data_IF_850593247815
#
_entry.id   IF_850593247815
#
_cell.length_a   1.000
_cell.length_b   1.000
_cell.length_c   1.000
_cell.angle_alpha   90.00
_cell.angle_beta   90.00
_cell.angle_gamma   90.00
#
_symmetry.space_group_name_H-M   'P 1'
#
loop_
_entity.id
_entity.type
_entity.pdbx_description
1 polymer ?
#
# COMPACT_ATOMS: atom_id res chain seq x y z
N UNK A 1 1.32 11.57 13.61
CA UNK A 1 2.62 11.32 13.41
C UNK A 1 3.20 11.36 12.28
N UNK A 2 4.63 12.11 12.10
CA UNK A 2 5.29 12.22 10.84
C UNK A 2 5.27 11.44 9.60
N UNK A 3 5.32 10.00 10.17
CA UNK A 3 4.95 8.72 9.55
C UNK A 3 4.24 8.75 8.62
N UNK A 4 2.60 8.60 9.15
CA UNK A 4 1.61 8.88 8.85
C UNK A 4 1.38 10.06 7.71
N UNK A 5 1.82 11.11 7.74
CA UNK A 5 2.16 11.93 6.78
C UNK A 5 2.67 11.85 5.65
N UNK A 6 4.23 10.97 5.66
CA UNK A 6 4.45 10.71 4.70
C UNK A 6 4.27 9.54 3.92
N UNK A 7 3.50 9.08 4.62
CA UNK A 7 2.36 7.64 4.17
C UNK A 7 1.90 8.32 3.36
N UNK A 8 0.70 9.15 3.66
CA UNK A 8 -0.54 10.06 2.96
C UNK A 8 0.38 10.42 2.17
N UNK A 9 1.27 11.27 2.00
CA UNK A 9 2.00 11.47 0.67
C UNK A 9 2.08 10.78 -0.46
N UNK A 10 2.35 9.66 0.39
CA UNK A 10 2.45 8.46 -0.53
C UNK A 10 1.69 7.85 -1.61
N UNK A 11 0.74 7.58 -0.49
CA UNK A 11 -0.57 7.16 -1.10
C UNK A 11 -1.21 8.11 -1.81
N UNK A 12 -1.39 9.35 -1.69
CA UNK A 12 -1.75 10.00 -2.77
C UNK A 12 -0.95 10.56 -3.64
N UNK A 13 0.29 10.04 -3.81
CA UNK A 13 1.06 10.13 -5.43
C UNK A 13 0.34 8.74 -5.84
N UNK A 14 0.37 7.95 -5.27
CA UNK A 14 0.09 6.26 -5.91
C UNK A 14 -1.38 5.98 -6.64
N UNK A 15 -2.48 6.67 -5.86
CA UNK A 15 -3.65 6.70 -6.30
C UNK A 15 -4.05 7.78 -7.54
N UNK A 16 -4.04 7.24 -8.53
CA UNK A 16 -3.97 8.15 -9.61
C UNK A 16 -5.09 8.67 -10.26
N UNK A 17 -6.14 7.69 -10.07
CA UNK A 17 -7.50 8.09 -10.03
C UNK A 17 -7.95 8.68 -9.32
N UNK A 18 -7.37 9.13 -7.81
CA UNK A 18 -8.13 9.85 -6.96
C UNK A 18 -8.85 9.37 -6.58
N UNK A 19 -9.41 7.57 -5.98
CA UNK A 19 -10.19 6.97 -5.58
C UNK A 19 -10.43 6.94 -4.29
N UNK A 20 -9.32 7.07 -3.76
CA UNK A 20 -8.90 6.92 -2.16
C UNK A 20 -8.85 5.60 -1.68
N UNK A 21 -8.66 4.75 -2.80
CA UNK A 21 -7.76 3.52 -2.50
C UNK A 21 -6.91 3.17 -3.62
N UNK A 22 -5.99 2.36 -3.32
CA UNK A 22 -4.89 1.50 -4.31
C UNK A 22 -5.26 0.54 -4.82
N UNK A 23 -5.48 0.38 -6.05
CA UNK A 23 -5.72 -0.99 -6.80
C UNK A 23 -4.36 -1.69 -6.68
N UNK A 24 -4.63 -2.57 -7.19
CA UNK A 24 -3.21 -4.10 -7.19
C UNK A 24 -2.12 -3.00 -7.81
N UNK A 25 -2.81 -2.58 -9.15
CA UNK A 25 -1.97 -1.72 -10.25
C UNK A 25 -1.45 -0.94 -10.19
N UNK A 26 -2.03 0.47 -9.78
CA UNK A 26 -1.65 1.41 -8.84
C UNK A 26 0.00 1.39 -7.88
N UNK A 27 -0.75 0.64 -6.99
CA UNK A 27 0.13 -0.29 -6.19
C UNK A 27 1.97 -0.67 -6.26
N UNK A 28 1.09 -1.73 -7.40
CA UNK A 28 2.11 -2.30 -8.38
C UNK A 28 3.34 -1.49 -9.35
N UNK A 29 2.67 -0.32 -9.72
CA UNK A 29 3.24 0.54 -10.61
C UNK A 29 3.91 1.75 -10.08
N UNK A 30 3.68 2.04 -8.85
CA UNK A 30 4.82 2.91 -8.12
C UNK A 30 5.59 2.29 -6.77
N UNK A 31 4.99 0.73 -6.64
CA UNK A 31 6.34 -0.07 -6.22
C UNK A 31 7.58 -0.54 -7.26
N UNK A 32 6.78 -0.83 -8.24
CA UNK A 32 8.14 -0.83 -9.27
C UNK A 32 8.23 0.02 -9.53
N UNK A 33 7.96 1.62 -9.86
CA UNK A 33 8.91 2.11 -10.37
C UNK A 33 10.10 2.89 -9.62
N UNK A 34 10.31 2.28 -7.95
CA UNK A 34 11.20 2.76 -6.70
C UNK A 34 12.04 1.69 -6.71
N UNK A 35 10.99 0.25 -7.13
CA UNK A 35 12.32 -0.93 -6.64
C UNK A 35 11.47 -1.22 -7.77
N UNK A 36 12.11 -2.22 -8.75
CA UNK A 36 11.79 -2.37 -10.43
C UNK A 36 12.32 -4.25 -10.01
N UNK A 37 12.18 -4.75 -9.21
CA UNK A 37 12.67 -5.97 -8.55
C UNK A 37 11.36 -6.27 -7.84
N UNK A 38 10.08 -5.79 -7.84
CA UNK A 38 8.98 -6.28 -7.44
C UNK A 38 8.09 -6.52 -8.50
N UNK A 39 8.04 -7.49 -8.14
CA UNK A 39 7.05 -8.69 -9.28
C UNK A 39 5.36 -8.17 -8.91
N UNK A 40 4.27 -8.08 -9.62
CA UNK A 40 3.38 -8.22 -9.48
C UNK A 40 2.94 -9.43 -8.35
N UNK A 41 3.19 -10.28 -8.19
CA UNK A 41 3.06 -11.39 -7.50
C UNK A 41 3.39 -10.81 -6.03
N UNK A 42 4.24 -10.19 -5.79
CA UNK A 42 4.91 -9.63 -4.21
C UNK A 42 3.35 -8.67 -3.66
N UNK A 43 3.07 -7.73 -5.05
CA UNK A 43 2.53 -6.94 -4.74
C UNK A 43 0.83 -7.36 -4.52
N UNK A 44 0.51 -8.85 -5.30
CA UNK A 44 -1.11 -9.25 -4.60
C UNK A 44 -0.63 -9.90 -3.58
N UNK A 45 0.79 -10.58 -3.12
CA UNK A 45 0.64 -10.98 -1.85
C UNK A 45 0.66 -10.10 -0.62
N UNK A 46 1.39 -9.09 -0.84
CA UNK A 46 1.22 -8.01 0.39
C UNK A 46 -0.16 -7.30 0.27
N UNK A 47 -0.95 -7.31 -1.02
CA UNK A 47 -2.65 -6.98 -0.54
C UNK A 47 -3.50 -7.89 0.15
N UNK A 48 -2.96 -9.79 -0.56
CA UNK A 48 -3.55 -10.81 0.53
C UNK A 48 -3.31 -10.32 2.15
N UNK A 49 -2.54 -9.72 2.65
CA UNK A 49 -1.91 -9.59 3.70
C UNK A 49 -2.64 -8.46 4.25
N UNK A 50 -2.83 -6.88 3.69
CA UNK A 50 -2.97 -6.13 4.23
C UNK A 50 -4.66 -5.85 4.03
N UNK A 51 -5.30 -6.33 2.84
CA UNK A 51 -6.56 -5.93 1.97
C UNK A 51 -7.70 -6.95 3.39
N UNK A 52 -7.89 -6.58 4.53
CA UNK A 52 -8.85 -7.45 5.44
C UNK A 52 -10.18 -7.66 5.13
N UNK A 53 -10.69 -6.25 4.00
CA UNK A 53 -11.98 -6.71 3.48
C UNK A 53 -11.84 -7.39 1.83
N UNK A 54 -11.40 -7.28 1.94
CA UNK A 54 -11.06 -8.45 0.56
C UNK A 54 -11.73 -8.25 -0.56
N UNK A 55 -11.45 -6.61 -0.91
CA UNK A 55 -12.15 -5.91 -2.00
C UNK A 55 -11.22 -5.62 -3.32
N UNK A 56 -9.96 -6.12 -3.00
CA UNK A 56 -9.20 -6.28 -3.83
C UNK A 56 -8.18 -4.90 -4.00
N UNK A 57 -8.44 -3.76 -2.83
CA UNK A 57 -8.24 -2.51 -3.13
C UNK A 57 -7.72 -2.33 -1.74
N UNK A 58 -7.11 -1.66 -1.81
CA UNK A 58 -5.90 -1.28 -0.33
C UNK A 58 -6.54 0.49 0.14
N UNK A 59 -7.31 0.64 1.56
CA UNK A 59 -7.91 2.04 1.24
C UNK A 59 -6.54 2.47 2.39
N UNK A 60 -6.76 3.57 2.90
CA UNK A 60 -6.35 4.37 3.50
C UNK A 60 -6.01 3.95 4.76
N UNK A 61 -6.94 3.28 5.42
CA UNK A 61 -7.30 2.57 6.56
C UNK A 61 -6.78 1.39 6.57
N UNK A 62 -6.79 0.39 5.74
CA UNK A 62 -5.43 -0.79 5.87
C UNK A 62 -4.27 -0.27 5.17
N UNK A 63 -3.83 0.56 4.84
CA UNK A 63 -2.29 0.71 4.36
C UNK A 63 -1.79 1.49 5.79
N UNK A 64 -2.22 2.30 6.56
CA UNK A 64 -1.80 2.51 7.75
C UNK A 64 -2.43 1.30 8.53
N UNK A 65 -2.67 0.40 9.00
CA UNK A 65 -3.29 -1.07 9.85
C UNK A 65 -1.85 -1.56 9.37
N UNK A 66 -1.53 -2.19 7.89
CA UNK A 66 -0.73 -2.43 7.41
C UNK A 66 1.07 -2.23 8.28
N UNK A 67 0.74 -0.56 7.94
CA UNK A 67 2.39 0.01 8.28
C UNK A 67 2.36 0.25 9.85
N UNK A 68 1.80 -0.18 10.87
CA UNK A 68 1.40 0.04 11.94
C UNK A 68 1.78 -1.49 12.39
N UNK A 69 0.80 -2.51 11.77
CA UNK A 69 1.41 -4.10 11.83
C UNK A 69 3.22 -4.18 11.88
N UNK A 70 3.12 -3.98 10.43
CA UNK A 70 4.95 -4.04 9.47
C UNK A 70 5.94 -3.31 11.20
N UNK A 71 5.41 -1.82 11.27
CA UNK A 71 6.16 -1.38 12.43
C UNK A 71 6.98 -2.26 13.99
N UNK A 72 5.26 -2.69 14.43
CA UNK A 72 5.03 -3.59 15.17
C UNK A 72 6.02 -4.77 15.31
N UNK A 73 6.30 -5.40 14.30
CA UNK A 73 6.81 -6.65 13.90
C UNK A 73 8.63 -6.30 13.82
N UNK A 74 9.23 -5.00 13.92
CA UNK A 74 9.97 -4.86 14.80
C UNK A 74 10.22 -4.65 15.83
N UNK A 75 10.46 -5.43 17.04
CA UNK A 75 11.07 -5.25 18.10
C UNK A 75 12.54 -6.63 18.14
#
# INVERSE_FOLDING_TARGET
SADEQKLRERFEALDKDKSGTLSVDELYEGVHAVHPKVSRNDIVKIIEKVDTNKDGQVSWQEFIEAFKRLADLKL
#
